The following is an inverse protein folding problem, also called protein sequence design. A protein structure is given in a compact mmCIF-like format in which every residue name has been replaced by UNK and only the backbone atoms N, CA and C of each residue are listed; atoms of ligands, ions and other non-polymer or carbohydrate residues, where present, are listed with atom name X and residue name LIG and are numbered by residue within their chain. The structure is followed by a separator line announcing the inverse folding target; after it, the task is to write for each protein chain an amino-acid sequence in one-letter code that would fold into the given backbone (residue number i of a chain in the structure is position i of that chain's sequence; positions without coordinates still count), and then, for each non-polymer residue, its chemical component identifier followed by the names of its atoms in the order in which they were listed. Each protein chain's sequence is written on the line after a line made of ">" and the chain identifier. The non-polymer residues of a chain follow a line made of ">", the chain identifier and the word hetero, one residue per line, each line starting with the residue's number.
data_IF_582282821604
#
_entry.id   IF_582282821604
#
_cell.length_a   1.000
_cell.length_b   1.000
_cell.length_c   1.000
_cell.angle_alpha   90.00
_cell.angle_beta   90.00
_cell.angle_gamma   90.00
#
_symmetry.space_group_name_H-M   'P 1'
#
loop_
_entity.id
_entity.type
_entity.pdbx_description
1 polymer ?
#
# COMPACT_ATOMS: atom_id res chain seq x y z
N UNK A 1 42.03 46.09 -26.67
CA UNK A 1 40.93 45.82 -27.82
C UNK A 1 40.61 44.12 -27.27
N UNK A 2 41.10 43.84 -25.98
CA UNK A 2 40.52 42.80 -25.84
C UNK A 2 39.25 42.46 -25.08
N UNK A 3 38.84 43.32 -24.72
CA UNK A 3 37.90 43.49 -23.98
C UNK A 3 35.88 42.83 -24.47
N UNK A 4 36.37 42.67 -25.96
CA UNK A 4 35.13 43.22 -26.68
C UNK A 4 34.89 41.34 -27.55
N UNK A 5 35.90 40.47 -26.91
CA UNK A 5 35.52 39.19 -27.79
C UNK A 5 35.01 37.53 -26.89
N UNK A 6 34.85 38.37 -25.20
CA UNK A 6 34.57 37.34 -24.43
C UNK A 6 32.66 37.14 -24.38
N UNK A 7 32.66 38.35 -24.73
CA UNK A 7 31.03 38.91 -24.67
C UNK A 7 29.96 38.01 -25.63
N UNK A 8 30.66 36.98 -26.85
CA UNK A 8 30.04 36.43 -27.78
C UNK A 8 29.97 34.66 -27.35
N UNK A 9 31.06 33.95 -26.78
CA UNK A 9 31.47 33.19 -26.49
C UNK A 9 30.70 32.31 -25.24
N UNK A 10 29.80 33.63 -24.32
CA UNK A 10 29.21 33.43 -23.26
C UNK A 10 27.62 33.05 -23.56
N UNK A 11 27.29 33.17 -24.52
CA UNK A 11 25.72 32.86 -25.16
C UNK A 11 25.83 31.54 -26.28
N UNK A 12 26.89 31.17 -26.69
CA UNK A 12 26.47 29.57 -26.95
C UNK A 12 26.60 28.61 -26.59
N UNK A 13 26.87 28.97 -25.05
CA UNK A 13 26.61 27.64 -23.91
C UNK A 13 25.35 27.56 -23.17
N UNK A 14 23.96 28.74 -23.75
CA UNK A 14 22.80 27.73 -23.31
C UNK A 14 21.96 27.49 -24.34
N UNK A 15 22.67 26.31 -24.76
CA UNK A 15 21.52 25.26 -25.56
C UNK A 15 20.74 24.56 -24.00
N UNK A 16 18.93 24.86 -24.03
CA UNK A 16 18.17 24.26 -23.81
C UNK A 16 18.47 22.99 -24.14
N UNK A 17 18.61 22.16 -22.92
CA UNK A 17 18.29 20.39 -22.90
C UNK A 17 16.85 20.51 -22.61
N UNK A 18 16.20 19.79 -23.56
CA UNK A 18 15.20 19.68 -23.80
C UNK A 18 15.20 18.31 -23.35
N UNK A 19 14.95 17.70 -22.28
CA UNK A 19 14.55 16.46 -21.77
C UNK A 19 13.07 16.25 -22.36
N UNK A 20 13.45 15.55 -23.49
CA UNK A 20 12.25 15.39 -24.45
C UNK A 20 12.23 13.77 -24.02
N UNK A 21 10.86 13.54 -23.02
CA UNK A 21 10.80 12.73 -22.60
C UNK A 21 10.10 11.26 -24.22
N UNK A 22 10.75 10.32 -24.07
CA UNK A 22 10.56 9.82 -25.44
C UNK A 22 9.10 8.72 -25.09
N UNK A 23 7.68 8.67 -25.62
CA UNK A 23 7.16 8.09 -25.57
C UNK A 23 7.23 6.80 -25.59
N UNK A 24 7.37 5.79 -24.85
CA UNK A 24 8.09 4.45 -25.24
C UNK A 24 6.86 3.61 -26.70
N UNK A 25 7.50 3.64 -27.26
CA UNK A 25 6.39 2.50 -28.51
C UNK A 25 5.28 1.41 -27.48
N UNK A 26 4.58 1.25 -28.28
CA UNK A 26 3.91 0.05 -27.82
C UNK A 26 4.41 -1.12 -27.67
N UNK A 27 5.54 -1.58 -28.46
CA UNK A 27 6.24 -2.59 -28.66
C UNK A 27 6.75 -2.66 -27.66
N UNK A 28 7.57 -1.90 -26.58
CA UNK A 28 8.24 -1.62 -25.83
C UNK A 28 7.56 -1.64 -24.33
N UNK A 29 6.31 -1.20 -24.27
CA UNK A 29 5.47 -1.47 -23.42
C UNK A 29 4.96 -3.32 -23.51
N UNK A 30 4.71 -3.56 -24.19
CA UNK A 30 4.26 -4.99 -24.40
C UNK A 30 5.57 -6.13 -23.84
N UNK A 31 6.77 -5.39 -24.16
CA UNK A 31 8.13 -6.38 -23.58
C UNK A 31 7.66 -6.65 -22.48
N UNK A 32 7.94 -5.34 -21.66
CA UNK A 32 7.70 -4.73 -20.39
C UNK A 32 5.98 -5.39 -19.28
N UNK A 33 5.02 -5.67 -20.26
CA UNK A 33 3.74 -6.32 -19.97
C UNK A 33 3.98 -7.82 -19.70
N UNK A 34 4.62 -8.06 -18.89
CA UNK A 34 4.45 -9.31 -18.27
C UNK A 34 4.79 -9.79 -17.37
N UNK A 35 6.28 -9.52 -16.70
CA UNK A 35 6.82 -10.12 -15.78
C UNK A 35 7.40 -9.12 -14.54
N UNK A 36 7.25 -7.92 -14.52
CA UNK A 36 7.45 -6.99 -13.29
C UNK A 36 6.48 -6.81 -12.49
N UNK A 37 5.92 -7.58 -11.61
CA UNK A 37 5.07 -7.28 -10.69
C UNK A 37 5.58 -6.48 -9.36
N UNK A 38 5.14 -5.65 -9.20
CA UNK A 38 5.68 -4.71 -7.81
C UNK A 38 6.42 -5.78 -6.84
N UNK A 39 7.72 -5.34 -6.67
CA UNK A 39 8.19 -5.63 -5.30
C UNK A 39 8.14 -4.34 -4.19
N UNK A 40 7.57 -4.74 -3.07
CA UNK A 40 7.65 -3.69 -2.03
C UNK A 40 7.74 -4.60 -0.79
N UNK A 41 9.03 -3.72 -0.26
CA UNK A 41 9.71 -4.34 1.52
C UNK A 41 9.40 -2.52 1.98
N UNK A 42 8.94 -3.10 3.10
CA UNK A 42 8.16 -1.98 4.23
C UNK A 42 8.36 -2.08 5.60
N UNK A 43 9.03 -1.44 6.46
CA UNK A 43 9.75 -1.39 8.01
C UNK A 43 8.83 -0.34 8.50
N UNK A 44 7.89 -1.10 9.61
CA UNK A 44 7.06 0.19 10.26
C UNK A 44 7.25 -0.08 11.50
N UNK A 45 7.61 1.04 12.70
CA UNK A 45 7.45 0.85 13.81
C UNK A 45 6.45 2.17 14.40
N UNK A 46 5.09 1.70 14.76
CA UNK A 46 4.15 2.51 15.22
C UNK A 46 3.83 2.80 16.74
N UNK A 47 4.30 3.53 17.35
CA UNK A 47 4.00 3.54 18.63
C UNK A 47 2.90 4.86 18.85
N UNK A 48 2.06 4.52 20.21
CA UNK A 48 0.81 5.27 20.88
C UNK A 48 1.50 6.63 20.91
N UNK A 49 1.19 7.59 20.48
CA UNK A 49 0.51 8.91 20.69
C UNK A 49 0.09 9.43 21.94
N UNK A 50 1.07 9.46 22.91
CA UNK A 50 0.15 9.99 24.05
C UNK A 50 -0.44 11.16 24.32
N UNK A 51 -0.63 12.02 23.08
CA UNK A 51 -1.32 13.14 22.96
C UNK A 51 -2.20 13.16 22.67
N UNK A 52 -2.60 11.68 22.39
CA UNK A 52 -4.06 11.17 21.50
C UNK A 52 -4.54 10.30 22.98
N UNK A 53 -5.45 11.18 23.93
CA UNK A 53 -5.81 10.77 25.02
C UNK A 53 -7.34 9.82 25.09
N UNK A 54 -7.83 9.48 23.84
CA UNK A 54 -9.23 8.85 23.35
C UNK A 54 -8.82 7.40 23.81
N UNK A 55 -7.41 7.28 24.11
CA UNK A 55 -6.76 5.59 24.04
C UNK A 55 -6.21 5.82 25.46
N UNK A 56 -6.22 4.93 26.70
CA UNK A 56 -5.36 4.61 27.95
C UNK A 56 -3.95 4.69 27.52
N UNK A 57 -3.48 5.72 27.86
CA UNK A 57 -1.95 5.71 27.67
C UNK A 57 -1.06 6.04 26.40
N UNK A 58 -2.66 6.68 25.24
CA UNK A 58 -2.31 7.24 24.19
C UNK A 58 -3.08 6.43 22.93
N UNK A 59 -2.97 6.73 21.82
CA UNK A 59 -3.46 6.15 20.85
C UNK A 59 -2.57 5.35 19.77
N UNK A 60 -2.53 4.30 19.20
CA UNK A 60 -1.80 3.97 17.94
C UNK A 60 -1.94 4.78 16.45
N UNK A 61 -1.38 4.40 15.60
CA UNK A 61 -2.40 4.97 14.15
C UNK A 61 -3.62 4.41 14.14
N UNK A 62 -4.42 5.12 13.11
CA UNK A 62 -5.71 5.37 12.73
C UNK A 62 -5.63 4.74 11.15
N UNK A 63 -6.16 3.99 10.38
CA UNK A 63 -6.35 4.16 9.03
C UNK A 63 -7.99 3.82 8.85
N UNK A 64 -8.61 4.41 8.19
CA UNK A 64 -9.78 4.19 7.66
C UNK A 64 -10.27 4.32 6.14
N UNK A 65 -11.23 3.52 6.07
CA UNK A 65 -11.49 3.02 4.46
C UNK A 65 -13.08 3.12 4.23
N UNK A 66 -13.49 3.61 3.21
CA UNK A 66 -14.84 3.84 2.59
C UNK A 66 -15.18 2.95 1.82
N UNK A 67 -15.84 1.82 2.42
CA UNK A 67 -16.43 0.73 1.36
C UNK A 67 -17.44 1.46 0.15
N UNK A 68 -16.74 1.86 -0.82
CA UNK A 68 -17.80 1.95 -2.49
C UNK A 68 -18.64 3.46 -1.89
N UNK A 69 -20.06 3.48 -1.92
CA UNK A 69 -20.98 4.02 -1.58
C UNK A 69 -21.80 4.67 0.07
N UNK A 70 -21.29 3.37 0.96
CA UNK A 70 -21.20 3.07 2.09
C UNK A 70 -21.27 5.15 2.66
N UNK A 71 -21.97 5.41 3.73
CA UNK A 71 -21.83 6.37 5.04
C UNK A 71 -21.06 6.08 6.29
N UNK A 72 -20.85 4.67 6.21
CA UNK A 72 -19.38 4.47 7.22
C UNK A 72 -18.17 3.98 6.51
N UNK A 73 -17.75 3.93 7.69
CA UNK A 73 -16.12 3.30 6.94
C UNK A 73 -15.78 2.56 8.24
N UNK A 74 -14.68 1.32 7.44
CA UNK A 74 -14.10 0.31 7.93
C UNK A 74 -12.64 0.85 8.60
N UNK A 75 -12.37 0.84 9.86
CA UNK A 75 -11.25 1.56 10.37
C UNK A 75 -10.70 0.29 11.22
N UNK A 76 -9.34 0.34 11.04
CA UNK A 76 -8.24 0.08 11.41
C UNK A 76 -7.54 0.49 12.69
N UNK A 77 -8.43 0.84 14.05
CA UNK A 77 -7.69 1.97 15.07
C UNK A 77 -7.07 1.10 15.95
N UNK A 78 -6.10 2.26 16.86
CA UNK A 78 -5.00 1.93 17.68
C UNK A 78 -4.20 1.00 17.20
N UNK A 79 -3.83 1.31 15.91
CA UNK A 79 -2.50 0.62 15.80
C UNK A 79 -1.23 0.60 15.94
N UNK A 80 -0.31 -0.37 16.37
CA UNK A 80 0.90 -0.46 17.48
C UNK A 80 1.30 -1.02 17.30
N UNK A 81 3.18 -1.43 17.37
CA UNK A 81 3.75 -2.64 17.12
C UNK A 81 4.89 -2.31 15.86
N UNK A 82 5.49 -3.61 15.81
CA UNK A 82 6.40 -3.46 14.64
C UNK A 82 5.87 -4.42 13.42
N UNK A 83 5.82 -3.49 12.29
CA UNK A 83 5.41 -4.32 11.06
C UNK A 83 6.27 -4.62 10.30
N UNK A 84 6.58 -5.30 9.61
CA UNK A 84 7.70 -5.82 8.79
C UNK A 84 7.31 -6.65 7.45
N UNK A 85 7.01 -6.24 6.42
CA UNK A 85 7.12 -7.15 4.97
C UNK A 85 8.22 -6.83 4.02
N UNK A 86 8.16 -7.58 3.39
CA UNK A 86 9.58 -8.24 2.69
C UNK A 86 8.85 -8.95 1.53
N UNK A 87 9.30 -8.51 0.59
CA UNK A 87 9.25 -8.88 -0.98
C UNK A 87 7.52 -9.07 -1.03
N UNK A 88 7.09 -7.81 -0.76
CA UNK A 88 5.14 -8.10 -1.37
C UNK A 88 4.94 -7.41 -2.63
N UNK A 89 4.73 -8.68 -3.21
CA UNK A 89 4.61 -8.67 -5.16
C UNK A 89 2.81 -8.42 -5.24
N UNK A 90 2.82 -7.46 -6.01
CA UNK A 90 1.21 -7.26 -7.16
C UNK A 90 1.15 -8.17 -8.21
N UNK A 91 0.75 -8.85 -8.39
CA UNK A 91 0.54 -9.20 -9.90
C UNK A 91 -1.06 -9.71 -10.12
N UNK A 92 -0.84 -9.60 -11.28
CA UNK A 92 -2.38 -10.57 -12.14
C UNK A 92 -2.25 -11.77 -12.55
N UNK A 93 -2.92 -12.49 -11.85
CA UNK A 93 -2.91 -14.00 -12.32
C UNK A 93 -3.89 -14.55 -12.68
N UNK A 94 -3.73 -15.36 -13.90
CA UNK A 94 -5.00 -16.46 -14.34
C UNK A 94 -5.05 -17.21 -13.61
N UNK A 95 -6.31 -17.92 -12.99
CA UNK A 95 -6.88 -18.70 -12.78
C UNK A 95 -8.15 -19.79 -13.15
N UNK A 96 -6.93 -20.68 -13.59
CA UNK A 96 -7.42 -21.60 -14.86
C UNK A 96 -8.80 -23.11 -14.07
N UNK A 97 -7.99 -23.43 -12.85
CA UNK A 97 -8.80 -24.66 -12.35
C UNK A 97 -8.85 -24.30 -10.93
N UNK A 98 -9.27 -23.39 -10.20
CA UNK A 98 -10.07 -22.58 -9.25
C UNK A 98 -9.69 -23.02 -8.24
N UNK A 99 -9.63 -22.50 -6.79
CA UNK A 99 -9.17 -22.63 -5.89
C UNK A 99 -9.72 -24.17 -4.81
N UNK A 100 -9.12 -25.42 -4.89
CA UNK A 100 -10.06 -26.49 -3.98
C UNK A 100 -10.92 -27.40 -5.45
N UNK A 101 -10.44 -27.36 -6.56
CA UNK A 101 -11.13 -27.83 -7.24
C UNK A 101 -12.69 -27.03 -7.78
N UNK A 102 -12.88 -25.87 -7.64
CA UNK A 102 -14.07 -25.22 -7.70
C UNK A 102 -13.74 -24.17 -9.23
N UNK A 103 -12.79 -25.10 -9.72
CA UNK A 103 -12.24 -24.32 -10.87
C UNK A 103 -13.11 -24.19 -12.00
N UNK A 104 -14.30 -24.26 -12.47
CA UNK A 104 -14.89 -24.22 -13.82
C UNK A 104 -15.70 -22.83 -13.30
N UNK A 105 -15.44 -22.42 -12.13
CA UNK A 105 -16.55 -20.81 -11.39
C UNK A 105 -15.37 -19.76 -11.72
N UNK A 106 -13.92 -20.26 -11.37
CA UNK A 106 -12.66 -19.00 -11.05
C UNK A 106 -12.23 -18.53 -12.14
N UNK A 107 -12.54 -19.63 -13.82
CA UNK A 107 -11.65 -18.83 -14.78
C UNK A 107 -11.48 -17.45 -15.36
N UNK A 108 -10.99 -16.84 -14.18
CA UNK A 108 -10.77 -15.65 -14.20
C UNK A 108 -9.45 -14.78 -13.84
N UNK A 109 -9.25 -13.82 -14.39
CA UNK A 109 -7.84 -13.03 -13.87
C UNK A 109 -8.11 -12.30 -12.52
N UNK A 110 -7.46 -12.58 -11.38
CA UNK A 110 -7.41 -12.23 -9.89
C UNK A 110 -6.25 -11.30 -9.84
N UNK A 111 -6.57 -10.34 -8.42
CA UNK A 111 -5.05 -9.96 -8.51
C UNK A 111 -5.26 -10.69 -7.00
N UNK A 112 -3.32 -10.86 -7.24
CA UNK A 112 -2.47 -12.02 -6.37
C UNK A 112 -1.48 -11.03 -5.50
N UNK A 113 -1.88 -11.12 -4.52
CA UNK A 113 -0.67 -10.40 -3.22
C UNK A 113 0.30 -11.41 -2.64
N UNK A 114 1.86 -11.66 -3.42
CA UNK A 114 2.29 -12.36 -2.63
C UNK A 114 3.15 -11.74 -1.90
N UNK A 115 3.27 -12.64 -0.12
CA UNK A 115 4.07 -12.52 1.01
C UNK A 115 5.08 -12.86 1.00
N UNK A 116 6.62 -13.03 0.60
CA UNK A 116 7.92 -13.29 0.86
C UNK A 116 7.43 -13.44 2.71
N UNK A 117 7.67 -12.66 2.86
CA UNK A 117 7.68 -12.79 4.61
C UNK A 117 7.13 -11.43 5.42
N UNK A 118 6.31 -11.55 6.50
CA UNK A 118 5.52 -10.47 6.83
C UNK A 118 5.64 -10.48 8.56
N UNK A 119 6.39 -10.21 9.30
CA UNK A 119 6.72 -10.22 10.76
C UNK A 119 5.92 -9.05 11.60
N UNK A 120 5.34 -9.27 12.32
CA UNK A 120 4.41 -8.76 13.36
C UNK A 120 5.62 -8.89 14.89
N UNK A 121 5.57 -8.11 15.19
CA UNK A 121 5.98 -7.70 16.97
C UNK A 121 5.21 -7.29 17.99
N UNK A 122 4.87 -7.64 18.45
CA UNK A 122 3.99 -6.72 19.50
C UNK A 122 2.98 -6.04 18.78
N UNK A 123 2.36 -6.29 18.03
CA UNK A 123 1.35 -5.75 17.24
C UNK A 123 0.01 -6.08 17.81
N UNK A 124 -0.95 -4.81 17.71
CA UNK A 124 -2.05 -4.68 18.10
C UNK A 124 -2.54 -4.07 16.70
N UNK A 125 -4.08 -4.03 16.73
CA UNK A 125 -5.10 -3.19 15.96
C UNK A 125 -6.64 -3.58 16.22
N UNK A 126 -7.52 -2.71 16.30
CA UNK A 126 -8.81 -2.88 16.75
C UNK A 126 -9.37 -2.86 15.47
N UNK A 127 -10.00 -3.52 15.03
CA UNK A 127 -11.25 -3.37 13.41
C UNK A 127 -12.35 -2.63 14.36
N UNK A 128 -12.81 -1.69 13.67
CA UNK A 128 -14.40 -1.39 14.17
C UNK A 128 -15.19 -0.28 12.78
N UNK A 129 -16.72 -0.59 13.14
CA UNK A 129 -17.13 0.25 11.89
C UNK A 129 -16.99 1.58 12.49
N UNK A 130 -17.04 2.53 11.78
CA UNK A 130 -17.14 4.09 11.96
C UNK A 130 -18.06 5.14 11.23
N UNK A 131 -18.43 6.36 11.89
CA UNK A 131 -18.96 7.50 10.67
C UNK A 131 -18.34 8.11 10.58
N UNK A 132 -17.53 8.33 10.88
CA UNK A 132 -16.12 9.27 10.70
C UNK A 132 -14.90 8.58 10.24
N UNK A 133 -13.76 8.90 9.47
CA UNK A 133 -12.83 8.71 8.86
C UNK A 133 -11.53 9.05 10.43
N UNK A 134 -11.70 10.32 10.90
CA UNK A 134 -11.03 11.22 11.61
C UNK A 134 -11.92 11.35 12.82
N UNK A 135 -11.28 11.09 14.09
CA UNK A 135 -11.60 10.95 15.26
C UNK A 135 -12.26 12.42 15.75
N UNK A 136 -13.62 12.43 16.40
CA UNK A 136 -14.07 14.15 16.44
C UNK A 136 -15.01 14.45 17.11
N UNK A 137 -15.71 15.57 17.14
CA UNK A 137 -17.13 15.22 17.86
C UNK A 137 -18.21 14.53 17.09
N UNK A 138 -18.92 14.14 17.46
CA UNK A 138 -20.31 13.01 17.05
C UNK A 138 -19.35 11.78 16.49
N UNK A 139 -17.93 11.29 16.76
CA UNK A 139 -17.68 9.98 16.61
C UNK A 139 -18.73 8.97 17.49
N UNK A 140 -19.26 7.88 16.31
CA UNK A 140 -19.75 6.62 16.55
C UNK A 140 -18.93 5.90 16.15
N UNK A 141 -18.73 4.85 16.73
CA UNK A 141 -17.90 3.45 16.35
C UNK A 141 -18.02 2.21 17.19
N UNK A 142 -18.46 0.96 16.20
CA UNK A 142 -18.46 -0.18 16.78
C UNK A 142 -17.55 -1.12 17.19
N UNK A 143 -17.03 -1.72 17.87
CA UNK A 143 -15.84 -2.38 17.68
C UNK A 143 -16.37 -3.83 17.49
N UNK A 144 -15.69 -4.51 16.80
CA UNK A 144 -15.92 -5.75 15.99
C UNK A 144 -14.97 -6.49 16.84
N UNK A 145 -13.77 -6.64 16.61
CA UNK A 145 -12.72 -7.50 17.12
C UNK A 145 -11.19 -6.73 17.55
N UNK A 146 -10.29 -6.89 18.33
CA UNK A 146 -9.11 -6.47 18.42
C UNK A 146 -8.20 -7.77 18.14
N UNK A 147 -6.89 -7.60 17.25
CA UNK A 147 -5.85 -8.67 17.55
C UNK A 147 -4.59 -7.90 18.18
N UNK A 148 -4.12 -8.89 18.93
CA UNK A 148 -2.77 -8.94 19.47
C UNK A 148 -2.19 -9.46 19.91
N UNK A 149 -0.93 -9.43 19.48
CA UNK A 149 0.66 -10.45 19.56
C UNK A 149 1.56 -9.60 20.67
N UNK A 150 1.88 -11.14 21.56
CA UNK A 150 2.89 -11.18 21.96
C UNK A 150 4.11 -11.47 21.68
N UNK A 151 4.98 -10.86 21.42
CA UNK A 151 6.15 -11.68 20.41
C UNK A 151 6.43 -11.52 19.29
N UNK A 152 6.69 -12.17 18.19
CA UNK A 152 7.02 -12.54 17.04
C UNK A 152 6.10 -13.68 16.45
N UNK A 153 5.31 -12.85 15.41
CA UNK A 153 4.45 -13.72 14.45
C UNK A 153 4.60 -13.58 13.08
N UNK A 154 5.09 -14.52 12.15
CA UNK A 154 5.57 -14.59 10.96
C UNK A 154 4.63 -15.15 10.06
N UNK A 155 3.96 -14.40 8.79
CA UNK A 155 3.72 -15.18 7.79
C UNK A 155 4.18 -15.02 6.46
N UNK A 156 3.58 -15.93 5.94
CA UNK A 156 3.97 -16.20 4.38
C UNK A 156 2.72 -16.70 3.32
N UNK A 157 2.90 -16.70 2.59
CA UNK A 157 1.90 -16.81 1.07
C UNK A 157 1.42 -15.93 0.75
N UNK A 158 0.24 -16.36 0.04
CA UNK A 158 -0.46 -15.48 -0.78
C UNK A 158 -1.64 -15.05 -0.38
N UNK A 159 -2.32 -14.08 -0.77
CA UNK A 159 -3.58 -13.73 -1.36
C UNK A 159 -4.04 -13.44 -2.46
N UNK A 160 -5.41 -14.05 -2.76
CA UNK A 160 -6.20 -13.53 -4.08
C UNK A 160 -7.35 -12.61 -3.98
N UNK A 161 -7.42 -11.81 -4.47
CA UNK A 161 -8.38 -11.25 -4.53
C UNK A 161 -9.05 -11.12 -5.71
N UNK A 162 -10.51 -11.58 -5.73
CA UNK A 162 -11.23 -11.33 -7.02
C UNK A 162 -12.05 -10.94 -6.64
N UNK A 163 -13.00 -10.71 -7.83
CA UNK A 163 -14.48 -9.95 -7.95
C UNK A 163 -15.71 -11.44 -7.39
N UNK A 164 -16.71 -11.25 -6.69
CA UNK A 164 -17.82 -12.30 -6.54
C UNK A 164 -18.86 -12.39 -7.31
N UNK A 165 -19.00 -13.70 -8.20
CA UNK A 165 -20.34 -13.55 -9.28
C UNK A 165 -21.68 -12.50 -8.99
#
# INVERSE_FOLDING_TARGET
>A
MLRQIVLPALLLLAMPLRAEMQALAEEEMQAVSGQAGVSLSVSLNIARNPSQTRCAGGCGARLAFKPGLSNGYIVLDNIQGRFSFDGVTLDIHRINSGYNGEGALFNKDVMKIGLRSATFENAQFTLVGANQAVPGAGLDQHHLFTYQTNGNVRMQGNLYIFAAP
#
